data_IF_448006070402
#
_entry.id   IF_448006070402
#
_cell.length_a   1.000
_cell.length_b   1.000
_cell.length_c   1.000
_cell.angle_alpha   90.00
_cell.angle_beta   90.00
_cell.angle_gamma   90.00
#
_symmetry.space_group_name_H-M   'P 1'
#
loop_
_entity.id
_entity.type
_entity.pdbx_description
1 polymer ?
#
# COMPACT_ATOMS: atom_id res chain seq x y z
N UNK A 1 39.22 36.18 -25.63
CA UNK A 1 38.19 37.46 -25.30
C UNK A 1 37.50 36.91 -24.53
N UNK A 2 37.59 38.11 -23.37
CA UNK A 2 36.72 37.56 -22.25
C UNK A 2 35.52 37.73 -22.31
N UNK A 3 34.41 37.06 -22.62
CA UNK A 3 33.44 37.28 -22.19
C UNK A 3 32.93 37.57 -20.98
N UNK A 4 32.98 38.95 -20.43
CA UNK A 4 32.75 39.68 -18.93
C UNK A 4 30.69 39.47 -18.73
N UNK A 5 30.26 38.49 -18.96
CA UNK A 5 29.27 38.28 -18.79
C UNK A 5 29.04 39.04 -16.88
N UNK A 6 28.03 40.13 -17.01
CA UNK A 6 27.51 40.68 -15.47
C UNK A 6 26.25 39.68 -15.02
N UNK A 7 26.07 38.76 -15.29
CA UNK A 7 25.18 38.23 -14.75
C UNK A 7 25.10 36.77 -14.26
N UNK A 8 25.82 35.88 -13.67
CA UNK A 8 25.74 34.07 -13.70
C UNK A 8 24.45 33.63 -14.96
N UNK A 9 25.08 32.27 -15.24
CA UNK A 9 24.14 31.69 -16.35
C UNK A 9 23.40 30.96 -15.59
N UNK A 10 22.05 31.27 -15.45
CA UNK A 10 21.02 30.38 -15.11
C UNK A 10 20.89 29.01 -15.28
N UNK A 11 21.39 28.70 -16.24
CA UNK A 11 21.34 26.77 -16.72
C UNK A 11 22.42 26.30 -16.50
N UNK A 12 23.80 27.03 -15.88
CA UNK A 12 24.83 26.09 -15.68
C UNK A 12 25.35 26.67 -14.35
N UNK A 13 24.93 27.88 -13.44
CA UNK A 13 25.91 28.32 -11.99
C UNK A 13 24.37 28.62 -11.36
N UNK A 14 24.99 28.67 -10.38
CA UNK A 14 23.30 29.21 -9.10
C UNK A 14 23.53 30.33 -8.75
N UNK A 15 22.52 30.88 -9.32
CA UNK A 15 21.75 32.16 -8.60
C UNK A 15 21.68 32.28 -7.46
N UNK A 16 22.24 33.41 -6.69
CA UNK A 16 22.72 34.28 -4.92
C UNK A 16 21.69 35.32 -5.05
N UNK A 17 20.72 35.29 -4.42
CA UNK A 17 20.17 36.88 -4.00
C UNK A 17 20.79 36.88 -2.29
N UNK A 18 21.98 37.90 -2.37
CA UNK A 18 22.45 37.76 -0.44
C UNK A 18 23.00 36.67 -0.22
N UNK A 19 22.19 35.81 1.09
CA UNK A 19 22.25 34.73 1.69
C UNK A 19 21.45 33.61 0.95
N UNK A 20 20.64 34.24 0.40
CA UNK A 20 19.78 33.19 -0.46
C UNK A 20 19.98 32.65 -1.96
N UNK A 21 19.76 31.11 -2.13
CA UNK A 21 19.79 30.64 -3.39
C UNK A 21 18.77 30.78 -4.14
N UNK A 22 18.83 31.56 -5.13
CA UNK A 22 17.29 31.96 -6.05
C UNK A 22 16.97 31.15 -6.97
N UNK A 23 18.03 30.39 -7.62
CA UNK A 23 17.82 29.36 -8.45
C UNK A 23 18.65 28.05 -8.38
N UNK A 24 18.44 27.27 -9.02
CA UNK A 24 19.15 26.36 -9.12
C UNK A 24 19.58 25.75 -10.63
N UNK A 25 20.71 25.20 -11.13
CA UNK A 25 20.49 24.70 -12.51
C UNK A 25 19.41 23.68 -13.07
N UNK A 26 19.07 22.54 -11.86
CA UNK A 26 17.96 21.74 -11.69
C UNK A 26 16.78 21.93 -11.66
N UNK A 27 16.17 23.18 -10.95
CA UNK A 27 15.11 23.56 -10.86
C UNK A 27 14.55 24.22 -12.03
N UNK A 28 14.93 23.55 -13.29
CA UNK A 28 14.06 23.50 -14.53
C UNK A 28 12.81 22.60 -14.24
N UNK A 29 12.25 21.90 -13.26
CA UNK A 29 11.13 21.15 -12.55
C UNK A 29 10.42 22.33 -12.00
N UNK A 30 9.45 22.76 -12.57
CA UNK A 30 8.26 23.66 -11.62
C UNK A 30 8.22 23.26 -10.17
N UNK A 31 7.78 24.19 -9.33
CA UNK A 31 7.47 23.65 -7.67
C UNK A 31 6.72 22.71 -7.44
N UNK A 32 5.76 22.13 -8.57
CA UNK A 32 4.94 21.49 -9.01
C UNK A 32 4.93 19.73 -8.92
N UNK A 33 6.44 20.00 -9.60
CA UNK A 33 7.12 19.06 -10.32
C UNK A 33 7.80 17.93 -9.46
N UNK A 34 7.49 16.70 -8.06
CA UNK A 34 7.85 16.08 -7.43
C UNK A 34 8.68 14.85 -8.00
N UNK A 35 10.15 15.22 -8.36
CA UNK A 35 10.95 14.54 -9.22
C UNK A 35 11.00 13.19 -8.21
N UNK A 36 10.41 12.26 -8.73
CA UNK A 36 9.98 10.92 -7.92
C UNK A 36 8.83 10.71 -6.43
N UNK A 37 7.67 10.97 -6.67
CA UNK A 37 6.62 10.86 -6.56
C UNK A 37 6.01 9.04 -6.36
N UNK A 38 7.02 8.46 -6.62
CA UNK A 38 7.27 7.09 -6.39
C UNK A 38 6.55 6.75 -5.04
N UNK A 39 5.09 5.87 -4.93
CA UNK A 39 4.74 5.42 -3.93
C UNK A 39 5.78 4.90 -2.85
N UNK A 40 5.63 5.37 -1.35
CA UNK A 40 6.44 3.98 -0.52
C UNK A 40 5.35 3.69 0.09
N UNK A 41 5.22 2.54 0.21
CA UNK A 41 4.37 1.25 0.99
C UNK A 41 3.89 1.90 1.88
N UNK A 42 3.34 1.93 2.44
CA UNK A 42 2.80 2.36 4.28
C UNK A 42 2.21 1.39 4.52
N UNK A 43 3.13 0.56 5.57
CA UNK A 43 2.33 -0.75 6.15
C UNK A 43 1.17 -1.17 6.83
N UNK A 44 0.59 0.06 7.36
CA UNK A 44 -0.30 0.57 8.24
C UNK A 44 -1.70 0.55 7.41
N UNK A 45 -1.49 1.26 5.81
CA UNK A 45 -2.46 1.02 4.86
C UNK A 45 -3.14 -0.31 4.33
N UNK A 46 -1.52 -0.59 3.41
CA UNK A 46 -2.00 -2.36 3.42
C UNK A 46 -2.71 -2.90 4.45
N UNK A 47 -2.06 -3.15 5.68
CA UNK A 47 -2.91 -4.28 6.59
C UNK A 47 -4.16 -3.40 6.75
N UNK A 48 -4.38 -2.38 6.79
CA UNK A 48 -6.14 -1.56 6.69
C UNK A 48 -7.04 -2.47 5.84
N UNK A 49 -6.48 -1.76 4.70
CA UNK A 49 -7.00 -2.36 3.27
C UNK A 49 -7.25 -3.80 3.41
N UNK A 50 -6.56 -4.47 3.74
CA UNK A 50 -6.75 -5.66 4.21
C UNK A 50 -7.54 -6.62 4.99
N UNK A 51 -7.74 -6.40 5.93
CA UNK A 51 -8.21 -6.30 6.98
C UNK A 51 -9.78 -6.21 6.87
N UNK A 52 -9.98 -4.72 6.17
CA UNK A 52 -11.53 -4.17 5.92
C UNK A 52 -11.81 -4.93 4.59
N UNK A 53 -11.18 -4.91 3.63
CA UNK A 53 -11.85 -5.74 2.60
C UNK A 53 -11.95 -7.21 2.93
N UNK A 54 -11.40 -7.96 3.08
CA UNK A 54 -11.56 -9.38 4.18
C UNK A 54 -13.01 -9.63 4.71
N UNK A 55 -12.49 -8.57 5.88
CA UNK A 55 -13.55 -8.35 6.40
C UNK A 55 -15.18 -8.81 5.80
N UNK A 56 -15.10 -7.62 4.91
CA UNK A 56 -16.55 -7.34 4.73
C UNK A 56 -16.66 -8.52 3.67
N UNK A 57 -16.02 -9.08 2.47
CA UNK A 57 -16.18 -9.91 1.59
C UNK A 57 -16.54 -11.19 2.31
N UNK A 58 -15.65 -11.72 4.02
CA UNK A 58 -16.32 -13.07 4.44
C UNK A 58 -17.49 -12.87 4.82
N UNK A 59 -17.70 -11.09 5.35
CA UNK A 59 -19.28 -11.35 5.86
C UNK A 59 -20.09 -11.67 4.83
N UNK A 60 -19.77 -10.51 3.81
CA UNK A 60 -20.90 -11.22 2.64
C UNK A 60 -20.87 -12.36 2.44
N UNK A 61 -19.75 -13.57 2.05
CA UNK A 61 -19.96 -14.56 2.05
C UNK A 61 -20.37 -15.59 2.65
N UNK A 62 -20.77 -15.16 3.83
CA UNK A 62 -21.04 -16.00 5.02
C UNK A 62 -22.82 -15.53 5.26
N UNK A 63 -23.52 -14.82 5.02
CA UNK A 63 -24.47 -14.41 5.19
C UNK A 63 -25.06 -15.08 3.48
N UNK A 64 -24.46 -14.85 2.05
CA UNK A 64 -24.97 -15.28 1.49
C UNK A 64 -24.92 -17.04 1.25
N UNK A 65 -24.01 -17.43 1.66
CA UNK A 65 -24.35 -18.71 1.63
C UNK A 65 -24.53 -19.67 2.76
N UNK A 66 -25.13 -18.79 3.62
CA UNK A 66 -25.88 -18.94 5.39
C UNK A 66 -26.93 -20.39 5.42
N UNK A 67 -27.56 -20.62 3.97
CA UNK A 67 -28.39 -21.95 3.44
C UNK A 67 -27.60 -22.91 2.81
N UNK A 68 -26.26 -22.91 3.00
CA UNK A 68 -25.74 -23.50 2.41
C UNK A 68 -24.98 -24.58 3.39
N UNK A 69 -23.67 -25.41 2.49
CA UNK A 69 -23.05 -26.19 3.25
C UNK A 69 -21.93 -26.08 3.65
N UNK A 70 -21.75 -25.96 5.10
CA UNK A 70 -20.62 -25.30 5.62
C UNK A 70 -19.22 -25.43 4.73
N UNK A 71 -18.53 -26.84 4.66
CA UNK A 71 -17.73 -26.90 3.41
C UNK A 71 -17.72 -25.92 2.69
N UNK A 72 -18.80 -25.53 1.68
CA UNK A 72 -18.60 -24.33 0.83
C UNK A 72 -18.27 -23.12 0.87
N UNK A 73 -18.88 -22.46 2.35
CA UNK A 73 -18.62 -21.53 2.92
C UNK A 73 -17.03 -21.24 3.45
N UNK A 74 -16.69 -22.52 3.62
CA UNK A 74 -14.92 -22.53 4.34
C UNK A 74 -14.02 -22.39 2.84
N UNK A 75 -14.82 -23.09 1.72
CA UNK A 75 -13.48 -23.24 0.93
C UNK A 75 -13.53 -21.77 -0.06
N UNK A 76 -14.67 -21.66 0.00
CA UNK A 76 -14.60 -20.16 -0.57
C UNK A 76 -13.88 -18.73 -0.08
N UNK A 77 -14.09 -19.17 1.33
CA UNK A 77 -13.75 -17.98 2.33
C UNK A 77 -11.94 -18.27 2.20
N UNK A 78 -11.72 -19.33 2.13
CA UNK A 78 -10.13 -19.92 2.32
C UNK A 78 -10.07 -19.02 1.03
N UNK A 79 -10.58 -19.22 -0.33
CA UNK A 79 -10.18 -19.10 -1.54
C UNK A 79 -9.98 -17.49 -1.44
N UNK A 80 -10.98 -16.80 -1.12
CA UNK A 80 -10.55 -15.24 -1.07
C UNK A 80 -9.67 -14.89 0.07
N UNK A 81 -9.41 -15.69 1.62
CA UNK A 81 -8.11 -14.72 2.45
C UNK A 81 -7.41 -14.97 1.23
N UNK A 82 -6.90 -16.35 0.78
CA UNK A 82 -5.41 -16.67 -0.02
C UNK A 82 -5.26 -15.56 -1.13
N UNK A 83 -6.32 -14.44 -1.98
CA UNK A 83 -6.21 -13.74 -3.12
C UNK A 83 -6.07 -13.00 -2.55
N UNK A 84 -6.30 -12.19 -1.35
CA UNK A 84 -6.26 -11.07 -0.51
C UNK A 84 -5.18 -10.65 0.36
N UNK A 85 -4.56 -12.12 0.49
CA UNK A 85 -3.08 -12.34 1.24
C UNK A 85 -2.47 -12.06 0.27
N UNK A 86 -1.87 -12.52 -0.99
CA UNK A 86 -1.22 -12.62 -2.12
C UNK A 86 -1.00 -10.95 -2.72
N UNK A 87 -2.65 -10.39 -2.63
CA UNK A 87 -2.09 -8.83 -3.40
C UNK A 87 -1.94 -8.33 -2.45
N UNK A 88 -2.00 -8.66 -1.00
CA UNK A 88 -1.57 -7.35 -0.15
C UNK A 88 0.13 -7.51 0.11
N UNK A 89 0.28 -9.13 0.33
CA UNK A 89 1.86 -9.25 -0.11
C UNK A 89 2.70 -8.73 -1.57
N UNK A 90 2.20 -8.46 -2.48
CA UNK A 90 2.68 -8.04 -3.79
C UNK A 90 2.72 -6.57 -3.67
N UNK A 91 1.91 -5.83 -3.25
CA UNK A 91 1.60 -4.37 -3.31
C UNK A 91 2.49 -3.59 -1.99
N UNK A 92 2.37 -4.42 -0.83
CA UNK A 92 3.24 -3.79 0.05
C UNK A 92 3.74 -4.22 1.16
N UNK A 93 3.11 -5.31 1.24
CA UNK A 93 3.98 -6.35 2.72
C UNK A 93 5.23 -6.93 2.82
N UNK A 94 5.58 -7.32 1.61
CA UNK A 94 6.97 -7.93 0.55
C UNK A 94 7.64 -7.11 1.42
N UNK A 95 8.28 -5.75 1.76
CA UNK A 95 9.06 -4.86 1.92
C UNK A 95 9.38 -4.34 3.43
N UNK A 96 8.30 -4.55 4.04
CA UNK A 96 7.87 -3.75 5.72
C UNK A 96 8.64 -4.55 6.39
N UNK A 97 8.45 -4.38 7.64
CA UNK A 97 9.05 -5.04 8.68
C UNK A 97 8.85 -6.07 9.67
N UNK A 98 9.31 -6.96 10.07
CA UNK A 98 8.78 -8.26 10.58
C UNK A 98 7.30 -8.62 10.82
N UNK A 99 7.18 -7.14 11.91
CA UNK A 99 6.20 -7.08 12.81
C UNK A 99 4.72 -6.71 11.60
N UNK A 100 4.87 -6.05 10.91
CA UNK A 100 3.89 -6.23 10.12
C UNK A 100 3.28 -6.99 9.12
N UNK A 101 4.08 -7.78 8.73
CA UNK A 101 4.17 -9.29 8.07
C UNK A 101 3.52 -10.29 8.72
N UNK A 102 3.82 -10.52 10.41
CA UNK A 102 3.37 -11.23 11.13
C UNK A 102 1.66 -10.84 11.34
N UNK A 103 1.58 -9.44 11.90
CA UNK A 103 0.03 -8.79 12.15
C UNK A 103 -0.64 -9.27 10.94
N UNK A 104 -0.60 -8.40 9.95
CA UNK A 104 -1.18 -8.90 8.39
C UNK A 104 -1.55 -10.70 8.71
N UNK A 105 -0.90 -11.20 8.58
CA UNK A 105 -0.86 -12.78 8.58
C UNK A 105 -1.51 -13.57 9.92
N UNK A 106 -1.55 -13.05 10.77
CA UNK A 106 -2.28 -13.05 12.20
C UNK A 106 -4.11 -12.66 11.85
N UNK A 107 -3.95 -11.85 11.28
CA UNK A 107 -5.47 -11.33 11.53
C UNK A 107 -6.05 -11.81 9.91
N UNK A 108 -5.39 -11.90 9.45
CA UNK A 108 -6.04 -12.35 7.78
C UNK A 108 -6.45 -14.20 8.12
N UNK A 109 -5.51 -15.12 9.12
CA UNK A 109 -5.72 -16.00 9.66
C UNK A 109 -7.06 -16.02 10.96
N UNK A 110 -6.90 -14.91 11.35
CA UNK A 110 -8.00 -15.06 13.13
C UNK A 110 -9.29 -14.97 11.81
N UNK A 111 -9.43 -13.98 11.07
CA UNK A 111 -11.11 -13.40 9.96
C UNK A 111 -11.46 -15.00 9.10
N UNK A 112 -10.02 -15.94 8.81
CA UNK A 112 -11.13 -17.00 8.11
C UNK A 112 -10.93 -18.25 9.44
N UNK A 113 -10.25 -17.81 11.00
CA UNK A 113 -10.69 -18.96 11.47
C UNK A 113 -12.06 -18.47 12.20
N UNK A 114 -12.87 -17.12 12.72
CA UNK A 114 -14.39 -17.44 12.87
C UNK A 114 -15.31 -17.25 11.69
N UNK A 115 -14.47 -17.67 10.54
CA UNK A 115 -15.99 -18.32 9.25
C UNK A 115 -15.67 -19.31 9.29
N UNK A 116 -14.64 -19.70 9.71
CA UNK A 116 -14.65 -21.54 9.94
C UNK A 116 -15.43 -21.91 11.30
N UNK A 117 -15.13 -21.09 12.16
CA UNK A 117 -15.72 -21.66 13.61
C UNK A 117 -17.22 -21.72 12.89
N UNK A 118 -18.16 -20.12 12.35
CA UNK A 118 -19.29 -20.10 12.37
C UNK A 118 -20.25 -21.08 11.63
N UNK A 119 -19.17 -21.59 10.05
CA UNK A 119 -19.40 -22.37 9.19
C UNK A 119 -19.25 -23.74 9.25
N UNK A 120 -18.40 -24.32 10.63
CA UNK A 120 -18.92 -25.72 11.48
C UNK A 120 -19.94 -26.35 12.03
N UNK A 121 -20.78 -25.53 12.28
CA UNK A 121 -22.26 -25.66 12.84
C UNK A 121 -23.26 -26.26 11.96
N UNK A 122 -22.43 -26.06 10.55
CA UNK A 122 -23.37 -26.59 9.28
C UNK A 122 -22.69 -27.38 7.95
N UNK A 123 -21.85 -28.14 9.02
CA UNK A 123 -21.27 -29.29 8.47
C UNK A 123 -21.49 -30.67 8.06
#
# INVERSE_FOLDING_TARGET
MSDRRKYPNPREEDIYAGDRRVSRPDSALPDWHIPDAKYRPIPIAWFAAAFLLQLTLLTVVFIVLSAQSGWITIALSSLITGAIGMWTWERGMKDTGAGWKIATALVLAAQLAFVCLGASARL
#
